data_IF_036314123001
#
_entry.id   IF_036314123001
#
_cell.length_a   1.000
_cell.length_b   1.000
_cell.length_c   1.000
_cell.angle_alpha   90.00
_cell.angle_beta   90.00
_cell.angle_gamma   90.00
#
_symmetry.space_group_name_H-M   'P 1'
#
loop_
_entity.id
_entity.type
_entity.pdbx_description
1 polymer ?
#
# COMPACT_ATOMS: atom_id res chain seq x y z
N UNK A 1 5.08 -8.99 -31.52
CA UNK A 1 4.01 -7.05 -31.85
C UNK A 1 4.98 -6.42 -31.13
N UNK A 2 5.78 -5.48 -31.71
CA UNK A 2 6.82 -4.70 -31.01
C UNK A 2 5.70 -3.46 -30.59
N UNK A 3 5.88 -3.23 -29.42
CA UNK A 3 5.04 -2.37 -28.37
C UNK A 3 5.98 -1.12 -28.79
N UNK A 4 5.48 -0.09 -29.01
CA UNK A 4 5.97 1.62 -29.61
C UNK A 4 6.70 1.69 -28.03
N UNK A 5 7.42 2.38 -28.04
CA UNK A 5 8.06 3.34 -26.73
C UNK A 5 6.92 4.37 -26.02
N UNK A 6 6.19 4.84 -26.91
CA UNK A 6 5.22 5.48 -26.28
C UNK A 6 4.19 4.57 -25.57
N UNK A 7 3.49 3.25 -25.98
CA UNK A 7 2.69 2.30 -25.38
C UNK A 7 3.05 1.72 -24.03
N UNK A 8 5.04 1.67 -24.04
CA UNK A 8 4.99 1.33 -22.84
C UNK A 8 5.64 1.88 -21.35
N UNK A 9 5.67 3.32 -21.84
CA UNK A 9 5.44 4.61 -21.02
C UNK A 9 3.52 4.56 -20.66
N UNK A 10 3.02 4.78 -21.54
CA UNK A 10 1.24 4.80 -21.00
C UNK A 10 1.09 3.10 -20.41
N UNK A 11 2.08 2.10 -20.78
CA UNK A 11 1.45 1.01 -19.74
C UNK A 11 1.81 0.71 -18.38
N UNK A 12 2.84 1.31 -18.31
CA UNK A 12 3.78 1.81 -17.06
C UNK A 12 2.92 2.76 -15.73
N UNK A 13 2.43 3.56 -16.58
CA UNK A 13 1.50 5.04 -15.80
C UNK A 13 0.38 4.18 -15.49
N UNK A 14 -0.27 3.60 -16.20
CA UNK A 14 -1.07 2.74 -16.16
C UNK A 14 -1.45 1.91 -14.72
N UNK A 15 -0.34 1.14 -14.90
CA UNK A 15 -0.01 -0.02 -13.49
C UNK A 15 0.04 0.75 -12.64
N UNK A 16 1.05 1.84 -12.57
CA UNK A 16 1.28 3.26 -11.20
C UNK A 16 -0.09 3.21 -10.43
N UNK A 17 -0.64 3.89 -11.79
CA UNK A 17 -1.84 4.49 -11.37
C UNK A 17 -3.13 3.55 -10.77
N UNK A 18 -3.30 2.55 -11.10
CA UNK A 18 -3.94 1.45 -10.72
C UNK A 18 -3.43 1.04 -9.10
N UNK A 19 -1.81 0.87 -9.16
CA UNK A 19 -1.48 0.59 -7.98
C UNK A 19 -1.18 1.32 -7.03
N UNK A 20 -1.94 2.83 -7.13
CA UNK A 20 -1.88 4.00 -6.17
C UNK A 20 -3.08 3.56 -5.71
N UNK A 21 -4.40 3.35 -6.78
CA UNK A 21 -5.54 3.24 -6.21
C UNK A 21 -5.71 2.25 -5.51
N UNK A 22 -5.09 1.12 -5.63
CA UNK A 22 -5.26 -0.32 -4.99
C UNK A 22 -4.55 -0.24 -3.44
N UNK A 23 -3.52 0.48 -3.17
CA UNK A 23 -3.23 0.54 -2.14
C UNK A 23 -3.66 1.64 -1.01
N UNK A 24 -4.48 3.07 -1.74
CA UNK A 24 -5.22 3.61 -0.93
C UNK A 24 -6.56 2.77 -0.25
N UNK A 25 -7.11 2.41 -1.46
CA UNK A 25 -8.36 1.31 -1.17
C UNK A 25 -8.27 0.00 -0.10
N UNK A 26 -7.02 -0.03 -0.50
CA UNK A 26 -7.06 -1.82 0.70
C UNK A 26 -6.73 -1.22 1.80
N UNK A 27 -5.78 -0.18 2.02
CA UNK A 27 -5.38 0.10 3.70
C UNK A 27 -6.48 1.16 4.00
N UNK A 28 -7.41 1.88 3.18
CA UNK A 28 -8.73 2.58 4.15
C UNK A 28 -9.66 1.20 4.33
N UNK A 29 -10.01 0.47 3.24
CA UNK A 29 -10.54 -0.75 3.77
C UNK A 29 -10.57 -1.10 5.05
N UNK A 30 -9.24 -1.64 5.03
CA UNK A 30 -8.34 -2.19 6.13
C UNK A 30 -8.99 -1.83 7.52
N UNK A 31 -8.87 -0.42 7.64
CA UNK A 31 -9.08 0.75 9.01
C UNK A 31 -10.84 0.96 9.15
N UNK A 32 -11.46 -0.12 7.59
CA UNK A 32 -13.25 0.18 8.12
C UNK A 32 -13.51 -1.43 8.89
N UNK A 33 -12.46 -2.10 8.15
CA UNK A 33 -13.13 -4.00 8.85
C UNK A 33 -12.35 -3.65 10.12
N UNK A 34 -10.85 -3.05 10.40
CA UNK A 34 -10.72 -3.18 11.79
C UNK A 34 -11.48 -2.54 12.93
N UNK A 35 -12.17 -1.44 12.68
CA UNK A 35 -13.00 -0.74 13.30
C UNK A 35 -13.97 -1.44 13.44
N UNK A 36 -14.38 -2.28 12.65
CA UNK A 36 -16.23 -3.00 12.57
C UNK A 36 -16.13 -3.94 13.66
N UNK A 37 -14.99 -4.89 13.55
CA UNK A 37 -14.00 -6.09 14.49
C UNK A 37 -14.32 -5.57 15.46
N UNK A 38 -13.24 -4.87 15.61
CA UNK A 38 -13.12 -4.24 16.93
C UNK A 38 -14.64 -3.21 17.80
N UNK A 39 -15.34 -3.09 16.92
CA UNK A 39 -16.86 -2.52 17.85
C UNK A 39 -16.76 -1.06 17.90
N UNK A 40 -16.39 -0.41 16.49
CA UNK A 40 -16.14 0.71 16.40
C UNK A 40 -16.89 1.19 15.92
N UNK A 41 -17.88 2.48 15.67
CA UNK A 41 -18.42 3.20 15.39
C UNK A 41 -18.18 3.98 14.33
N UNK A 42 -18.28 3.59 12.94
CA UNK A 42 -18.20 4.72 11.49
C UNK A 42 -18.62 6.25 11.27
N UNK A 43 -17.55 7.30 11.96
CA UNK A 43 -18.41 8.58 11.75
C UNK A 43 -18.39 9.58 10.92
N UNK A 44 -17.11 9.33 9.77
CA UNK A 44 -16.86 9.47 8.60
C UNK A 44 -15.97 8.83 7.71
N UNK A 45 -15.55 8.76 6.61
CA UNK A 45 -14.86 8.30 5.82
C UNK A 45 -14.73 9.13 4.50
N UNK A 46 -13.28 8.93 4.09
CA UNK A 46 -13.21 9.05 2.46
C UNK A 46 -12.38 8.44 2.10
N UNK A 47 -12.60 7.89 1.08
CA UNK A 47 -11.79 6.75 -0.04
C UNK A 47 -11.60 7.73 -1.58
N UNK A 48 -11.54 8.60 -1.31
CA UNK A 48 -11.04 9.75 -2.48
C UNK A 48 -9.51 9.38 -2.71
N UNK A 49 -8.72 8.61 -3.84
CA UNK A 49 -7.54 8.58 -3.92
C UNK A 49 -6.98 9.39 -4.07
N UNK A 50 -7.48 10.77 -4.44
CA UNK A 50 -6.95 11.77 -4.79
C UNK A 50 -6.44 13.20 -3.72
N UNK A 51 -7.02 12.70 -2.43
CA UNK A 51 -7.05 13.12 -1.21
C UNK A 51 -6.18 11.91 -0.09
N UNK A 52 -5.40 11.96 0.87
CA UNK A 52 -5.55 11.25 1.71
C UNK A 52 -6.96 10.50 2.50
N UNK A 53 -6.80 9.59 2.38
CA UNK A 53 -7.78 8.77 2.46
C UNK A 53 -8.07 8.88 4.08
N UNK A 54 -9.58 8.77 5.16
CA UNK A 54 -9.62 7.90 6.37
C UNK A 54 -10.83 8.06 6.33
N UNK A 55 -10.83 7.40 7.48
CA UNK A 55 -12.00 6.95 8.35
C UNK A 55 -11.78 7.13 10.05
N UNK A 56 -13.09 8.22 10.34
CA UNK A 56 -12.81 8.30 11.77
C UNK A 56 -13.73 7.58 12.58
N UNK A 57 -13.54 6.73 13.59
CA UNK A 57 -14.47 5.95 14.00
C UNK A 57 -14.33 6.16 15.56
N UNK A 58 -15.60 6.51 16.50
CA UNK A 58 -15.81 7.01 17.36
C UNK A 58 -16.86 6.48 18.19
N UNK A 59 -17.18 6.19 19.28
CA UNK A 59 -16.17 5.69 20.13
C UNK A 59 -15.26 4.29 18.92
N UNK A 60 -14.32 4.28 19.51
CA UNK A 60 -13.04 2.82 19.13
C UNK A 60 -13.02 2.32 20.19
N UNK A 61 -13.94 1.12 20.59
CA UNK A 61 -13.58 0.47 22.16
C UNK A 61 -11.51 -0.43 21.61
N UNK A 62 -11.40 -0.37 20.11
CA UNK A 62 -9.68 -1.24 20.01
C UNK A 62 -9.15 -0.46 18.83
N UNK A 63 -8.29 0.98 19.03
CA UNK A 63 -8.14 1.55 18.26
C UNK A 63 -6.79 1.23 17.33
N UNK A 64 -6.17 0.38 18.52
CA UNK A 64 -4.75 -0.94 17.87
C UNK A 64 -5.40 -1.78 17.14
N UNK A 65 -6.06 -1.99 16.79
CA UNK A 65 -6.95 -3.35 15.90
C UNK A 65 -7.35 -2.59 14.76
N UNK A 66 -8.07 -1.42 14.83
CA UNK A 66 -8.46 -0.30 13.88
C UNK A 66 -7.36 0.43 12.91
N UNK A 67 -5.97 0.78 13.76
CA UNK A 67 -5.07 1.47 13.21
C UNK A 67 -4.30 0.74 12.46
N UNK A 68 -4.14 -0.83 13.04
CA UNK A 68 -3.07 -1.76 12.32
C UNK A 68 -3.97 -2.74 11.01
N UNK A 69 -5.69 -2.77 11.08
CA UNK A 69 -5.77 -3.16 10.04
C UNK A 69 -5.79 -2.97 8.41
N UNK A 70 -5.45 -1.48 8.75
CA UNK A 70 -5.24 -0.42 7.54
C UNK A 70 -3.81 -1.31 6.85
N UNK A 71 -2.99 -0.91 7.21
CA UNK A 71 -1.39 -1.17 7.11
C UNK A 71 -1.24 -2.72 6.29
N UNK A 72 -1.91 -3.49 7.86
CA UNK A 72 -1.99 -4.58 7.31
C UNK A 72 -3.16 -5.68 6.14
N UNK A 73 -3.68 -5.09 6.04
CA UNK A 73 -4.90 -5.73 5.04
C UNK A 73 -4.14 -5.01 3.42
N UNK A 74 -3.89 -4.04 4.00
CA UNK A 74 -3.17 -2.90 2.76
C UNK A 74 -2.53 -3.40 2.06
N UNK A 75 -1.14 -4.29 2.87
CA UNK A 75 -0.60 -5.16 1.73
C UNK A 75 -0.67 -6.67 2.18
N UNK A 76 -1.65 -7.28 2.40
CA UNK A 76 -2.05 -8.72 2.40
C UNK A 76 -2.96 -9.04 1.17
N UNK A 77 -3.77 -8.32 1.50
CA UNK A 77 -5.02 -8.14 0.43
C UNK A 77 -4.46 -8.15 -1.33
N UNK A 78 -3.58 -7.38 -1.24
CA UNK A 78 -2.89 -7.41 -2.83
C UNK A 78 -2.29 -8.49 -3.37
N UNK A 79 -1.07 -8.75 -1.99
CA UNK A 79 -0.87 -10.26 -1.81
C UNK A 79 -1.40 -10.82 -2.50
N UNK A 80 -2.77 -11.52 -1.60
CA UNK A 80 -3.49 -12.32 -2.04
C UNK A 80 -3.92 -12.56 -3.39
N UNK A 81 -4.62 -11.28 -4.06
CA UNK A 81 -4.84 -11.04 -5.23
C UNK A 81 -3.83 -11.97 -6.38
N UNK A 82 -2.60 -10.99 -5.64
CA UNK A 82 -1.45 -11.56 -6.67
C UNK A 82 -1.44 -12.94 -7.11
N UNK A 83 -1.15 -13.85 -5.77
CA UNK A 83 -1.02 -15.28 -5.49
C UNK A 83 -2.11 -16.16 -6.46
N UNK A 84 -3.99 -15.35 -6.39
CA UNK A 84 -4.76 -15.77 -7.01
C UNK A 84 -4.93 -15.65 -8.38
N UNK A 85 -4.53 -14.52 -9.16
CA UNK A 85 -4.66 -14.25 -10.20
C UNK A 85 -3.27 -14.75 -11.53
N UNK A 86 -1.92 -14.54 -10.79
CA UNK A 86 -0.85 -15.14 -11.24
C UNK A 86 -0.38 -14.22 -12.14
N UNK A 87 -0.49 -13.20 -12.45
CA UNK A 87 -0.61 -12.76 -13.84
C UNK A 87 0.63 -11.21 -13.13
N UNK A 88 1.70 -11.30 -13.95
CA UNK A 88 2.79 -10.38 -13.73
C UNK A 88 2.02 -8.50 -13.23
N UNK A 89 1.18 -8.05 -14.09
CA UNK A 89 0.79 -7.03 -13.52
C UNK A 89 0.04 -7.06 -11.97
N UNK A 90 -0.63 -8.18 -11.78
CA UNK A 90 -0.62 -8.02 -10.03
C UNK A 90 0.44 -7.92 -9.43
N UNK A 91 1.24 -8.57 -9.74
CA UNK A 91 2.82 -9.08 -8.75
C UNK A 91 3.09 -7.37 -8.83
N UNK A 92 3.40 -6.43 -10.00
CA UNK A 92 3.62 -5.49 -9.80
C UNK A 92 2.71 -4.08 -8.76
N UNK A 93 1.19 -4.37 -8.65
CA UNK A 93 0.55 -3.67 -7.98
C UNK A 93 0.98 -3.97 -6.24
N UNK A 94 1.14 -5.19 -6.20
CA UNK A 94 0.84 -6.12 -4.94
C UNK A 94 2.45 -5.20 -4.33
N UNK A 95 3.52 -5.28 -5.01
CA UNK A 95 5.06 -4.93 -4.78
C UNK A 95 5.08 -3.26 -4.10
N UNK A 96 4.48 -2.52 -4.99
CA UNK A 96 4.01 -1.05 -4.71
C UNK A 96 3.10 -1.16 -3.63
N UNK A 97 2.57 -1.52 -3.45
CA UNK A 97 1.55 -1.30 -2.43
C UNK A 97 2.02 -1.98 -0.83
N UNK A 98 3.03 -3.56 -1.13
CA UNK A 98 3.99 -3.37 -0.03
C UNK A 98 5.01 -2.20 0.15
N UNK A 99 5.64 -1.86 -0.60
CA UNK A 99 6.56 -0.83 -0.44
C UNK A 99 5.77 0.50 0.42
N UNK A 100 5.04 1.12 -0.32
CA UNK A 100 4.22 2.18 -0.32
C UNK A 100 3.48 1.94 1.21
N UNK A 101 2.72 1.29 1.85
CA UNK A 101 2.25 1.20 3.16
C UNK A 101 3.32 1.24 4.32
N UNK A 102 4.53 0.51 3.84
CA UNK A 102 5.83 1.07 4.64
C UNK A 102 6.39 1.91 5.03
N UNK A 103 6.32 2.43 3.72
CA UNK A 103 6.91 4.06 3.66
C UNK A 103 5.73 5.60 4.08
N UNK A 104 4.25 5.27 3.96
CA UNK A 104 3.54 5.60 4.47
C UNK A 104 3.94 5.94 6.09
N UNK A 105 3.95 4.71 6.57
CA UNK A 105 4.02 5.06 8.35
C UNK A 105 5.56 5.39 8.47
N UNK A 106 6.15 5.36 7.66
CA UNK A 106 7.82 6.20 7.70
C UNK A 106 7.29 7.61 7.99
N UNK A 107 7.14 8.03 6.75
CA UNK A 107 6.55 9.46 6.72
C UNK A 107 5.80 9.97 7.61
N UNK A 108 4.46 9.06 8.37
CA UNK A 108 3.46 9.42 9.08
C UNK A 108 4.31 9.93 10.43
N UNK A 109 5.48 8.97 10.65
CA UNK A 109 5.97 8.96 12.00
C UNK A 109 7.14 10.46 11.45
N UNK A 110 7.50 10.67 10.82
CA UNK A 110 8.38 11.66 10.32
C UNK A 110 7.87 12.75 10.34
N UNK A 111 6.57 13.30 9.77
CA UNK A 111 5.86 14.51 9.84
C UNK A 111 4.97 15.02 10.30
N UNK A 112 4.39 13.44 11.68
CA UNK A 112 4.00 13.78 13.09
C UNK A 112 2.75 14.41 13.36
N UNK A 113 2.25 14.85 12.16
CA UNK A 113 0.06 14.89 12.36
C UNK A 113 -0.65 14.38 12.73
N UNK A 114 -1.11 14.52 13.79
CA UNK A 114 -1.75 13.74 14.42
C UNK A 114 -3.06 12.66 13.66
N UNK A 115 -3.21 13.24 12.45
CA UNK A 115 -4.36 12.57 11.92
C UNK A 115 -3.92 11.50 11.14
N UNK A 116 -2.63 11.20 10.95
CA UNK A 116 -1.96 10.16 10.09
C UNK A 116 -2.10 9.05 11.25
N UNK A 117 -1.88 7.88 11.10
CA UNK A 117 -1.78 6.36 11.44
C UNK A 117 -0.28 6.36 12.12
N UNK A 118 0.94 7.08 11.82
CA UNK A 118 1.61 6.55 13.39
C UNK A 118 1.35 7.18 14.32
N UNK A 119 1.44 8.10 14.81
CA UNK A 119 1.01 9.32 15.50
C UNK A 119 -0.30 8.64 15.88
N UNK A 120 -1.53 8.50 15.70
CA UNK A 120 -2.55 7.61 16.14
C UNK A 120 -2.52 6.30 17.08
N UNK A 121 -1.46 5.67 16.34
CA UNK A 121 -0.84 4.24 16.66
C UNK A 121 0.09 4.50 18.49
N UNK A 122 1.23 5.29 18.23
CA UNK A 122 1.59 5.98 19.21
C UNK A 122 0.65 6.26 20.53
N UNK A 123 -0.17 6.87 19.74
CA UNK A 123 -1.30 7.42 21.00
C UNK A 123 -2.37 6.62 21.49
N UNK A 124 -2.28 5.56 20.72
CA UNK A 124 -3.01 4.05 21.01
C UNK A 124 -2.76 3.60 21.76
N UNK A 125 -0.56 3.28 21.77
CA UNK A 125 -0.37 2.61 22.96
C UNK A 125 0.29 1.52 22.25
N UNK A 126 0.68 1.41 20.82
CA UNK A 126 1.10 0.47 20.18
C UNK A 126 2.99 1.07 19.93
N UNK A 127 3.47 -0.25 20.19
CA UNK A 127 4.90 0.00 20.98
C UNK A 127 5.47 0.13 19.12
N UNK A 128 6.46 1.07 19.24
CA UNK A 128 7.35 1.36 18.42
C UNK A 128 8.06 0.85 17.61
N UNK A 129 8.96 -0.36 18.37
CA UNK A 129 9.41 -1.34 17.59
C UNK A 129 8.64 -2.23 16.63
N UNK A 130 7.08 -2.46 16.68
CA UNK A 130 6.29 -3.24 16.32
C UNK A 130 6.74 -2.38 14.40
N UNK A 131 6.26 -0.97 14.93
CA UNK A 131 6.21 -0.24 13.61
C UNK A 131 7.22 0.05 13.09
N UNK A 132 8.25 0.44 13.66
CA UNK A 132 9.78 0.06 12.85
C UNK A 132 9.84 -1.24 11.97
N UNK A 133 9.74 -2.50 12.67
CA UNK A 133 9.51 -3.84 12.21
C UNK A 133 8.83 -4.12 11.40
N UNK A 134 8.02 -3.61 11.37
CA UNK A 134 6.70 -3.25 9.51
C UNK A 134 7.21 -2.84 8.83
N UNK A 135 7.93 -1.41 9.19
CA UNK A 135 8.43 -0.61 8.08
C UNK A 135 9.46 -1.04 7.46
N UNK A 136 10.66 -1.63 8.33
CA UNK A 136 11.75 -2.18 7.40
C UNK A 136 11.21 -2.82 6.96
N UNK A 137 10.48 -4.27 7.56
CA UNK A 137 10.28 -5.43 6.66
C UNK A 137 9.87 -5.25 5.23
N UNK A 138 8.84 -4.24 5.31
CA UNK A 138 7.95 -4.22 3.95
C UNK A 138 8.33 -3.01 2.70
N UNK A 139 9.05 -2.08 3.62
CA UNK A 139 10.07 -1.59 2.24
C UNK A 139 11.34 -2.07 1.93
N UNK A 140 11.98 -3.20 2.54
CA UNK A 140 13.07 -3.26 2.27
C UNK A 140 12.87 -4.21 0.96
N UNK A 141 11.60 -5.77 1.89
CA UNK A 141 10.94 -6.36 0.63
C UNK A 141 10.43 -5.94 -0.65
N UNK A 142 9.44 -4.73 -0.11
CA UNK A 142 9.04 -4.14 -1.50
C UNK A 142 9.73 -3.51 -2.43
N UNK A 143 10.79 -2.57 -2.26
CA UNK A 143 12.01 -1.68 -2.59
C UNK A 143 12.39 -3.09 -3.77
N UNK A 144 13.31 -4.22 -2.80
CA UNK A 144 13.83 -4.69 -3.87
C UNK A 144 12.76 -5.75 -5.13
N UNK A 145 11.25 -5.88 -4.57
CA UNK A 145 10.60 -6.59 -5.87
C UNK A 145 10.00 -5.70 -6.89
N UNK A 146 9.60 -4.36 -6.00
CA UNK A 146 8.89 -3.32 -7.13
C UNK A 146 10.09 -2.75 -7.96
N UNK A 147 11.18 -2.65 -7.12
CA UNK A 147 12.46 -2.43 -8.31
C UNK A 147 12.39 -3.57 -9.49
N UNK A 148 12.58 -4.78 -9.43
CA UNK A 148 12.75 -5.73 -10.30
C UNK A 148 11.75 -5.54 -11.07
N UNK A 149 10.46 -5.52 -10.48
CA UNK A 149 8.85 -5.12 -11.54
C UNK A 149 9.74 -3.87 -12.39
N UNK A 150 9.65 -2.76 -12.33
CA UNK A 150 10.01 -1.75 -12.84
C UNK A 150 10.84 -2.11 -13.76
N UNK A 151 11.93 -2.78 -13.89
CA UNK A 151 13.19 -3.17 -14.77
C UNK A 151 12.39 -3.87 -15.94
N UNK A 152 11.81 -4.81 -15.05
CA UNK A 152 10.80 -6.10 -16.27
C UNK A 152 10.02 -4.72 -16.97
N UNK A 153 8.93 -4.08 -16.64
CA UNK A 153 8.36 -3.52 -17.74
C UNK A 153 9.20 -2.37 -18.22
N UNK A 154 10.00 -2.03 -18.14
CA UNK A 154 10.48 -0.91 -19.18
C UNK A 154 11.73 -1.57 -19.49
N UNK A 155 12.46 -2.97 -19.65
CA UNK A 155 13.35 -3.37 -20.21
C UNK A 155 13.01 -4.25 -21.31
N UNK A 156 11.81 -4.80 -21.61
CA UNK A 156 11.34 -5.36 -22.75
C UNK A 156 11.63 -4.71 -23.59
N UNK A 157 13.00 -5.07 -24.79
CA UNK A 157 13.73 -4.73 -25.98
C UNK A 157 15.07 -4.31 -25.98
N UNK A 158 15.90 -4.57 -24.81
CA UNK A 158 17.32 -4.55 -25.05
C UNK A 158 18.31 -5.61 -25.43
N UNK A 159 16.97 -6.14 -26.01
CA UNK A 159 18.37 -7.62 -26.20
C UNK A 159 17.37 -8.13 -27.97
N UNK A 160 17.97 -7.31 -28.92
CA UNK A 160 18.43 -8.78 -30.04
C UNK A 160 20.03 -7.90 -30.82
N UNK A 161 20.92 -8.32 -30.86
CA UNK A 161 22.39 -8.09 -31.49
C UNK A 161 21.16 -8.05 -32.55
N UNK A 162 21.69 -7.25 -33.93
CA UNK A 162 21.64 -7.40 -35.21
C UNK A 162 22.11 -8.67 -36.00
N UNK A 163 21.68 -9.64 -36.34
CA UNK A 163 22.67 -10.85 -37.14
C UNK A 163 21.70 -10.75 -38.33
#
# INVERSE_FOLDING_TARGET
MRRDATSRYGSFAILIACSWITMTFSHEIGHLIGGWCGGATLTGYSVSPWRLPFSLHNPDPNPMLTLWAGPVLGVTLPILAALLIRQSWCWFVADFCLLANGVYLALAWWAGDRFLDTPRMLAAGVAPISIITFCLATVALGYVRFRADCIHVLAIDAQEPSE
#
